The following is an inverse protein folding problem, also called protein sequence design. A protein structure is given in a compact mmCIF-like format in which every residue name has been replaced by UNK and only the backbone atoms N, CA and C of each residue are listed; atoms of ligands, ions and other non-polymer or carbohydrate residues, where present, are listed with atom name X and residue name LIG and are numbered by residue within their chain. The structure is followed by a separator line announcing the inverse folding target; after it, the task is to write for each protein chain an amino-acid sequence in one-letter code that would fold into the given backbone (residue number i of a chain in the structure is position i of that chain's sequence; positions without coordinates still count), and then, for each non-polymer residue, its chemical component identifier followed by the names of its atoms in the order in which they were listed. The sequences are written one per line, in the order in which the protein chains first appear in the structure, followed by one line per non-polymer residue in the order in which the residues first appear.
data_IF_621666451455
#
_entry.id   IF_621666451455
#
_cell.length_a   1.000
_cell.length_b   1.000
_cell.length_c   1.000
_cell.angle_alpha   90.00
_cell.angle_beta   90.00
_cell.angle_gamma   90.00
#
_symmetry.space_group_name_H-M   'P 1'
#
loop_
_entity.id
_entity.type
_entity.pdbx_description
1 polymer ?
#
# COMPACT_ATOMS: atom_id res chain seq x y z
N UNK A 1 19.61 9.94 -1.88
CA UNK A 1 18.96 8.55 -2.17
C UNK A 1 18.40 9.00 -3.70
N UNK A 2 19.10 8.42 -4.73
CA UNK A 2 18.20 9.10 -6.01
C UNK A 2 17.88 8.16 -6.84
N UNK A 3 16.48 8.05 -7.25
CA UNK A 3 16.21 7.31 -7.97
C UNK A 3 15.80 8.15 -9.58
N UNK A 4 16.30 7.55 -11.06
CA UNK A 4 16.04 8.02 -12.16
C UNK A 4 14.82 8.96 -12.20
N UNK A 5 14.72 9.96 -12.51
CA UNK A 5 13.27 10.74 -12.73
C UNK A 5 12.76 10.22 -14.38
N UNK A 6 11.62 9.77 -14.23
CA UNK A 6 10.68 9.42 -15.42
C UNK A 6 10.11 10.61 -15.85
N UNK A 7 9.78 10.17 -17.05
CA UNK A 7 8.37 11.08 -18.08
C UNK A 7 7.46 11.05 -18.33
N UNK A 8 6.17 10.75 -17.41
CA UNK A 8 4.55 10.19 -17.81
C UNK A 8 4.21 10.50 -19.18
N UNK A 9 4.85 11.45 -19.50
CA UNK A 9 3.87 12.07 -20.73
C UNK A 9 3.97 11.34 -22.10
N UNK A 10 3.19 11.63 -22.44
CA UNK A 10 1.93 12.13 -22.87
C UNK A 10 0.33 11.78 -21.78
N UNK A 11 0.97 10.86 -21.22
CA UNK A 11 -0.14 10.29 -19.96
C UNK A 11 -0.42 11.38 -18.83
N UNK A 12 -1.16 10.98 -18.14
CA UNK A 12 -1.88 11.74 -16.63
C UNK A 12 -1.85 10.19 -15.99
N UNK A 13 -0.85 9.63 -15.52
CA UNK A 13 -0.62 8.38 -14.56
C UNK A 13 0.61 8.79 -13.88
N UNK A 14 0.32 10.18 -13.25
CA UNK A 14 1.21 11.11 -12.56
C UNK A 14 1.09 9.94 -11.00
N UNK A 15 0.20 9.39 -10.39
CA UNK A 15 -0.65 8.78 -9.17
C UNK A 15 0.11 7.35 -9.42
N UNK A 16 0.20 6.70 -10.46
CA UNK A 16 1.54 5.58 -10.94
C UNK A 16 2.75 5.57 -10.75
N UNK A 17 3.18 6.65 -11.41
CA UNK A 17 5.00 6.75 -11.20
C UNK A 17 5.07 7.89 -9.71
N UNK A 18 4.14 8.30 -9.17
CA UNK A 18 4.60 8.36 -7.28
C UNK A 18 4.77 7.42 -6.63
N UNK A 19 3.77 6.68 -7.19
CA UNK A 19 3.53 4.65 -5.68
C UNK A 19 4.73 4.63 -6.59
N UNK A 20 5.29 4.07 -7.79
CA UNK A 20 6.53 3.00 -8.12
C UNK A 20 7.73 4.09 -7.25
N UNK A 21 8.14 5.14 -7.31
CA UNK A 21 8.92 5.60 -6.83
C UNK A 21 8.73 5.67 -5.16
N UNK A 22 7.45 5.45 -4.46
CA UNK A 22 7.81 5.11 -3.30
C UNK A 22 8.47 3.85 -2.84
N UNK A 23 7.84 2.63 -3.77
CA UNK A 23 8.41 1.67 -3.58
C UNK A 23 9.88 1.27 -4.26
N UNK A 24 10.15 2.06 -5.39
CA UNK A 24 11.55 1.68 -5.53
C UNK A 24 12.29 2.30 -4.77
N UNK A 25 12.13 3.78 -3.90
CA UNK A 25 12.68 3.69 -2.89
C UNK A 25 13.21 2.77 -1.33
N UNK A 26 11.64 2.82 -1.18
CA UNK A 26 11.67 1.56 0.13
C UNK A 26 12.90 0.05 -0.10
N UNK A 27 12.52 -0.26 -1.20
CA UNK A 27 13.90 -1.13 -1.75
C UNK A 27 14.91 -0.83 -1.79
N UNK A 28 15.78 0.91 -2.03
CA UNK A 28 16.90 0.98 -1.50
C UNK A 28 17.18 1.08 -0.32
N UNK A 29 16.13 1.68 0.45
CA UNK A 29 16.50 1.92 1.92
C UNK A 29 16.61 0.65 2.50
N UNK A 30 15.88 -1.02 1.95
CA UNK A 30 16.13 -2.11 2.42
C UNK A 30 17.00 -2.53 2.01
N UNK A 31 18.79 -1.84 1.20
CA UNK A 31 19.42 -2.59 0.48
C UNK A 31 18.90 -3.56 -0.65
N UNK A 32 18.19 -3.67 -0.76
CA UNK A 32 17.39 -4.58 -2.14
C UNK A 32 18.08 -4.00 -3.28
N UNK A 33 18.59 -3.04 -3.41
CA UNK A 33 19.22 -2.42 -4.63
C UNK A 33 17.81 -1.42 -5.56
N UNK A 34 19.01 -1.48 -6.85
CA UNK A 34 17.80 -0.01 -7.51
C UNK A 34 16.99 -0.97 -8.48
N UNK A 35 15.13 -1.06 -8.65
CA UNK A 35 14.67 -1.71 -9.56
C UNK A 35 13.83 -0.33 -10.18
N UNK A 36 13.14 -0.74 -11.23
CA UNK A 36 12.76 0.33 -12.63
C UNK A 36 11.27 -0.76 -12.66
N UNK A 37 10.48 -0.17 -11.85
CA UNK A 37 9.03 -0.50 -11.85
C UNK A 37 7.82 -0.46 -12.79
N UNK A 38 7.10 -0.59 -13.28
CA UNK A 38 5.92 -0.48 -14.39
C UNK A 38 5.13 0.50 -13.99
N UNK A 39 4.96 1.37 -14.67
CA UNK A 39 3.35 2.19 -13.98
C UNK A 39 2.46 2.25 -15.26
N UNK A 40 3.07 1.33 -15.82
CA UNK A 40 2.12 0.84 -17.12
C UNK A 40 1.29 -0.51 -16.67
N UNK A 41 2.06 -1.37 -15.95
CA UNK A 41 1.58 -2.61 -15.27
C UNK A 41 0.28 -2.25 -14.52
N UNK A 42 0.50 -1.08 -13.29
CA UNK A 42 -0.06 -0.54 -12.60
C UNK A 42 -1.37 -0.24 -12.66
N UNK A 43 -1.12 0.80 -13.59
CA UNK A 43 -2.56 1.69 -14.38
C UNK A 43 -3.48 0.74 -15.02
N UNK A 44 -2.82 -0.06 -15.69
CA UNK A 44 -3.33 -1.41 -16.71
C UNK A 44 -4.50 -2.16 -15.69
N UNK A 45 -4.26 -2.79 -14.96
CA UNK A 45 -4.20 -3.52 -13.96
C UNK A 45 -5.43 -2.89 -12.69
N UNK A 46 -4.90 -1.99 -12.66
CA UNK A 46 -6.15 -1.48 -11.44
C UNK A 46 -7.29 -1.49 -12.24
N UNK A 47 -7.02 -0.66 -13.64
CA UNK A 47 -8.89 -0.65 -14.38
C UNK A 47 -8.93 -2.08 -15.00
N UNK A 48 -8.20 -2.97 -14.96
CA UNK A 48 -8.54 -4.12 -15.73
C UNK A 48 -7.96 -4.95 -15.29
N UNK A 49 -8.53 -4.91 -13.52
CA UNK A 49 -8.21 -6.21 -12.47
C UNK A 49 -8.38 -7.63 -13.37
N UNK A 50 -8.10 -8.39 -12.60
CA UNK A 50 -8.18 -9.90 -13.05
C UNK A 50 -8.15 -10.79 -11.31
N UNK A 51 -9.15 -11.82 -12.13
CA UNK A 51 -9.30 -12.93 -10.27
C UNK A 51 -8.14 -13.38 -10.06
N UNK A 52 -8.02 -13.28 -8.65
CA UNK A 52 -6.65 -13.63 -7.54
C UNK A 52 -6.21 -15.07 -8.33
N UNK A 53 -4.88 -15.54 -7.98
CA UNK A 53 -4.46 -17.00 -8.17
C UNK A 53 -5.10 -17.90 -7.15
N UNK A 54 -6.11 -18.02 -6.24
CA UNK A 54 -6.82 -18.63 -5.29
C UNK A 54 -7.84 -19.02 -5.73
N UNK A 55 -8.52 -17.61 -6.60
CA UNK A 55 -10.01 -17.66 -7.36
C UNK A 55 -11.09 -17.08 -6.44
N UNK A 56 -10.64 -16.49 -5.56
CA UNK A 56 -11.58 -15.57 -4.47
C UNK A 56 -12.11 -14.15 -5.11
N UNK A 57 -12.02 -13.73 -6.06
CA UNK A 57 -12.14 -12.36 -6.08
C UNK A 57 -12.66 -12.12 -7.91
N UNK A 58 -13.48 -13.19 -8.34
CA UNK A 58 -13.76 -12.95 -9.56
C UNK A 58 -14.58 -12.58 -10.19
N UNK A 59 -15.54 -11.83 -9.21
CA UNK A 59 -16.72 -10.89 -9.32
C UNK A 59 -16.45 -9.57 -8.85
N UNK A 60 -15.10 -9.18 -8.19
CA UNK A 60 -14.98 -7.86 -7.93
C UNK A 60 -14.35 -6.91 -9.32
N UNK A 61 -14.32 -5.69 -9.28
CA UNK A 61 -14.41 -4.93 -10.19
C UNK A 61 -13.69 -3.11 -10.17
N UNK A 62 -13.03 -3.12 -10.53
CA UNK A 62 -12.61 -1.56 -10.72
C UNK A 62 -13.49 -0.87 -12.41
N UNK A 63 -14.26 -0.57 -12.47
CA UNK A 63 -14.38 -0.07 -13.87
C UNK A 63 -14.35 1.13 -13.92
N UNK A 64 -12.70 1.80 -14.28
CA UNK A 64 -12.70 3.04 -15.07
C UNK A 64 -13.39 2.99 -16.14
N UNK A 65 -13.60 4.83 -15.84
CA UNK A 65 -15.19 5.66 -16.33
C UNK A 65 -14.49 6.16 -17.95
N UNK A 66 -13.19 6.21 -17.99
CA UNK A 66 -12.26 6.75 -19.28
C UNK A 66 -11.15 5.90 -19.47
N UNK A 67 -9.73 6.51 -19.77
CA UNK A 67 -8.65 5.71 -20.42
C UNK A 67 -8.35 5.22 -19.10
N UNK A 68 -7.35 4.25 -18.42
CA UNK A 68 -6.43 4.18 -17.88
C UNK A 68 -5.22 4.60 -17.37
N UNK A 69 -5.24 5.51 -18.57
CA UNK A 69 -4.16 6.46 -18.79
C UNK A 69 -4.01 7.82 -17.75
N UNK A 70 -5.82 8.00 -17.95
CA UNK A 70 -6.15 9.29 -17.27
C UNK A 70 -6.50 9.70 -15.88
N UNK A 71 -5.53 9.89 -15.51
CA UNK A 71 -5.97 10.29 -13.96
C UNK A 71 -5.83 8.83 -12.60
N UNK A 72 -6.37 9.06 -11.83
CA UNK A 72 -6.01 8.10 -10.40
C UNK A 72 -5.87 8.08 -8.83
N UNK A 73 -5.27 7.46 -7.84
CA UNK A 73 -5.39 8.07 -7.02
C UNK A 73 -4.48 7.12 -6.07
N UNK A 74 -3.64 7.24 -5.46
CA UNK A 74 -2.48 6.67 -4.71
C UNK A 74 -3.24 5.67 -3.40
N UNK A 75 -4.19 6.23 -2.77
CA UNK A 75 -4.72 5.98 -1.92
C UNK A 75 -5.43 4.40 -2.40
N UNK A 76 -6.50 4.57 -3.37
CA UNK A 76 -6.76 3.52 -3.79
C UNK A 76 -5.96 2.23 -4.69
N UNK A 77 -4.52 3.19 -4.82
CA UNK A 77 -3.37 1.91 -6.57
C UNK A 77 -2.77 1.14 -4.72
N UNK A 78 -2.52 2.02 -3.48
CA UNK A 78 -2.04 1.11 -2.24
C UNK A 78 -3.19 0.27 -1.80
N UNK A 79 -4.24 0.15 -1.85
CA UNK A 79 -5.13 -0.92 -1.87
C UNK A 79 -5.46 -2.04 -2.76
N UNK A 80 -5.27 -1.69 -4.31
CA UNK A 80 -5.03 -2.20 -5.19
C UNK A 80 -3.89 -3.58 -4.91
N UNK A 81 -2.44 -3.09 -4.86
CA UNK A 81 -1.40 -3.77 -4.78
C UNK A 81 -1.30 -4.40 -3.60
N UNK A 82 -2.12 -4.34 -1.89
CA UNK A 82 -2.11 -4.79 -1.29
C UNK A 82 -2.89 -6.34 -1.48
N UNK A 83 -3.32 -6.49 -2.54
CA UNK A 83 -3.79 -7.97 -3.58
C UNK A 83 -2.41 -8.65 -3.95
N UNK A 84 -1.04 -8.01 -4.47
CA UNK A 84 -0.10 -8.47 -5.12
C UNK A 84 -0.18 -8.63 -6.58
N UNK A 85 -1.03 -7.35 -6.90
CA UNK A 85 -1.56 -7.80 -8.62
C UNK A 85 -0.77 -6.81 -9.15
N UNK A 86 0.83 -6.82 -8.69
CA UNK A 86 1.92 -5.53 -9.51
C UNK A 86 2.77 -5.12 -8.23
N UNK A 87 3.53 -4.60 -8.67
CA UNK A 87 4.09 -4.34 -9.98
C UNK A 87 5.29 -4.70 -10.39
N UNK A 88 5.44 -4.85 -11.97
CA UNK A 88 6.01 -5.85 -12.57
C UNK A 88 7.19 -5.05 -12.88
N UNK A 89 8.30 -4.93 -13.76
CA UNK A 89 9.26 -4.58 -13.78
C UNK A 89 9.21 -3.41 -15.07
N UNK A 90 9.70 -2.39 -15.24
CA UNK A 90 9.40 -2.14 -16.50
C UNK A 90 9.81 -2.68 -17.61
N UNK A 91 11.12 -3.34 -17.62
CA UNK A 91 11.64 -4.23 -18.97
C UNK A 91 10.45 -5.31 -19.45
N UNK A 92 9.70 -5.70 -18.47
CA UNK A 92 8.56 -6.83 -18.36
C UNK A 92 7.55 -6.32 -19.00
N UNK A 93 6.80 -4.71 -18.75
CA UNK A 93 5.81 -4.52 -19.14
C UNK A 93 6.31 -2.71 -19.20
N UNK A 94 6.81 -2.60 -20.54
CA UNK A 94 7.13 -0.90 -20.17
C UNK A 94 5.90 -0.05 -20.88
N UNK A 95 6.44 1.09 -20.60
CA UNK A 95 5.50 2.14 -20.90
C UNK A 95 5.58 3.06 -22.10
N UNK A 96 5.20 2.35 -23.19
CA UNK A 96 5.48 2.30 -24.34
C UNK A 96 4.50 3.78 -24.94
N UNK A 97 5.07 4.67 -25.95
CA UNK A 97 4.20 5.62 -26.85
C UNK A 97 5.14 5.24 -28.44
N UNK A 98 3.82 6.02 -29.35
CA UNK A 98 4.24 5.75 -30.68
C UNK A 98 5.71 6.68 -30.85
N UNK A 99 6.30 6.68 -32.07
CA UNK A 99 7.04 7.64 -32.50
C UNK A 99 6.95 9.22 -32.56
N UNK A 100 5.89 9.93 -32.31
CA UNK A 100 5.53 11.13 -32.62
C UNK A 100 5.32 11.34 -31.03
N UNK A 101 5.36 10.20 -30.34
CA UNK A 101 5.31 10.71 -28.70
C UNK A 101 3.72 10.32 -27.94
N UNK A 102 3.03 9.91 -28.90
CA UNK A 102 1.23 9.98 -28.49
C UNK A 102 0.92 8.35 -27.64
N UNK A 103 0.44 8.61 -27.31
CA UNK A 103 0.34 6.82 -26.86
C UNK A 103 -0.06 5.67 -27.54
N UNK A 104 0.31 4.53 -27.39
CA UNK A 104 0.26 3.36 -28.33
C UNK A 104 -1.44 2.91 -27.80
N UNK A 105 -2.69 3.02 -28.12
CA UNK A 105 -3.19 2.41 -27.76
C UNK A 105 -3.19 0.86 -27.83
N UNK A 106 -2.64 0.33 -29.30
CA UNK A 106 -2.88 -0.66 -29.55
C UNK A 106 -2.16 -1.93 -28.65
N UNK A 107 -1.20 -1.26 -27.68
CA UNK A 107 -0.42 -1.85 -26.69
C UNK A 107 -0.77 -1.78 -25.29
N UNK A 108 -1.43 -2.89 -25.23
CA UNK A 108 -1.98 -3.21 -23.97
C UNK A 108 -1.52 -4.90 -22.98
N UNK A 109 -1.05 -4.13 -21.91
CA UNK A 109 -0.53 -5.52 -21.05
C UNK A 109 -1.63 -6.75 -21.76
N UNK A 110 -0.31 -8.23 -21.60
CA UNK A 110 -1.49 -9.41 -21.67
C UNK A 110 -2.02 -9.57 -20.20
N UNK A 111 -3.18 -10.01 -20.46
CA UNK A 111 -3.86 -11.08 -19.24
C UNK A 111 -3.12 -11.41 -18.59
N UNK A 112 -2.17 -12.25 -18.82
CA UNK A 112 -1.16 -13.40 -18.08
C UNK A 112 -0.03 -12.46 -17.37
N UNK A 113 0.35 -11.35 -17.27
CA UNK A 113 1.28 -10.43 -17.15
C UNK A 113 0.65 -10.00 -15.50
N UNK A 114 -0.89 -10.06 -14.90
CA UNK A 114 -1.84 -9.33 -13.84
C UNK A 114 -0.62 -9.73 -12.85
N UNK A 115 -0.37 -10.96 -12.24
CA UNK A 115 0.49 -11.15 -11.02
C UNK A 115 1.71 -11.77 -10.95
N UNK A 116 2.55 -11.07 -12.14
CA UNK A 116 3.59 -11.02 -12.77
C UNK A 116 4.31 -9.59 -11.41
N UNK A 117 4.12 -10.05 -10.29
CA UNK A 117 4.86 -9.41 -9.34
C UNK A 117 6.44 -9.33 -8.86
N UNK A 118 6.83 -8.17 -8.88
CA UNK A 118 8.41 -7.61 -8.43
C UNK A 118 7.94 -6.91 -6.98
N UNK A 119 7.48 -6.05 -6.76
CA UNK A 119 7.16 -4.97 -5.66
C UNK A 119 5.65 -5.78 -4.90
N UNK A 120 5.58 -6.54 -3.66
CA UNK A 120 5.22 -6.94 -2.96
C UNK A 120 4.89 -6.01 -2.11
N UNK A 121 3.85 -5.35 -1.87
CA UNK A 121 3.31 -4.56 -0.93
C UNK A 121 2.93 -5.23 0.31
N UNK A 122 3.95 -4.64 1.42
CA UNK A 122 4.20 -4.69 2.85
C UNK A 122 3.05 -4.08 3.97
N UNK A 123 3.71 -2.74 3.73
CA UNK A 123 2.88 -1.72 4.55
C UNK A 123 2.77 -0.20 3.87
N UNK A 124 1.16 0.32 4.20
CA UNK A 124 1.15 1.76 3.19
C UNK A 124 0.38 2.66 4.52
N UNK A 125 1.19 3.90 4.64
CA UNK A 125 0.31 4.50 5.67
C UNK A 125 -0.22 5.58 4.65
N UNK A 126 -1.39 6.02 5.42
CA UNK A 126 -2.38 7.09 4.66
C UNK A 126 -2.55 8.39 5.90
N UNK A 127 -2.05 9.77 5.39
CA UNK A 127 -2.32 10.29 6.23
C UNK A 127 -3.12 11.59 5.40
N UNK A 128 -3.47 12.43 6.55
CA UNK A 128 -3.54 14.06 6.45
C UNK A 128 -2.19 15.00 6.40
N UNK A 129 -3.06 15.82 5.73
CA UNK A 129 -1.62 16.69 5.24
C UNK A 129 -1.05 17.44 6.95
N UNK A 130 0.06 17.10 7.08
CA UNK A 130 0.74 17.52 8.25
C UNK A 130 2.12 17.63 8.11
N UNK A 131 2.31 18.70 8.44
CA UNK A 131 4.29 18.54 8.20
C UNK A 131 4.73 17.92 9.44
N UNK A 132 4.29 17.69 10.04
CA UNK A 132 5.44 16.73 10.85
C UNK A 132 4.83 15.25 10.60
N UNK A 133 3.84 15.09 10.54
CA UNK A 133 3.80 13.32 9.81
C UNK A 133 4.37 13.30 8.39
N UNK A 134 4.23 14.23 7.61
CA UNK A 134 4.93 13.69 6.47
C UNK A 134 6.52 13.49 6.66
N UNK A 135 6.60 14.79 7.54
CA UNK A 135 8.33 14.39 7.93
C UNK A 135 8.65 13.11 8.50
N UNK A 136 7.60 12.74 9.78
CA UNK A 136 8.19 11.02 10.26
C UNK A 136 8.14 10.25 9.40
N UNK A 137 6.68 9.91 8.52
CA UNK A 137 6.49 8.91 7.23
C UNK A 137 7.85 9.06 6.47
N UNK A 138 8.48 10.18 5.78
CA UNK A 138 9.59 10.61 4.92
C UNK A 138 10.56 9.59 5.69
N UNK A 139 11.04 9.86 6.98
CA UNK A 139 12.08 9.37 7.90
C UNK A 139 11.82 8.18 7.80
N UNK A 140 10.62 7.27 8.14
CA UNK A 140 10.43 6.19 7.85
C UNK A 140 10.81 5.10 6.73
N UNK A 141 10.13 5.64 5.52
CA UNK A 141 9.40 5.17 4.54
C UNK A 141 10.06 5.40 3.50
N UNK A 142 11.28 6.63 3.78
CA UNK A 142 11.81 7.51 2.21
C UNK A 142 11.44 8.29 1.69
N UNK A 143 10.01 7.91 1.31
CA UNK A 143 9.27 9.00 0.66
C UNK A 143 7.89 9.02 1.23
N UNK A 144 7.01 10.06 0.36
CA UNK A 144 5.43 10.03 0.36
C UNK A 144 4.74 10.35 -1.07
N UNK A 145 4.14 10.12 -1.32
CA UNK A 145 3.58 10.45 -2.32
C UNK A 145 2.32 11.53 -2.10
N UNK A 146 2.26 12.55 -2.67
CA UNK A 146 1.10 13.57 -2.64
C UNK A 146 0.22 13.94 -3.71
N UNK A 147 -0.75 14.35 -3.68
CA UNK A 147 -1.39 15.00 -4.86
C UNK A 147 -2.04 16.24 -4.21
N UNK A 148 -1.95 17.42 -5.31
CA UNK A 148 -1.91 19.07 -5.37
C UNK A 148 -2.56 19.21 -6.17
N UNK A 149 -2.67 20.61 -6.07
CA UNK A 149 -3.07 21.58 -7.74
C UNK A 149 -2.03 22.24 -7.83
N UNK A 150 -1.24 21.91 -8.84
CA UNK A 150 -0.13 22.68 -9.78
C UNK A 150 -0.62 23.52 -10.68
N UNK A 151 -0.72 24.62 -10.93
CA UNK A 151 -0.90 25.69 -11.75
C UNK A 151 0.27 26.48 -12.44
N UNK A 152 0.94 26.93 -13.45
CA UNK A 152 2.22 27.39 -13.86
C UNK A 152 1.93 29.11 -13.06
N UNK A 153 1.10 29.87 -12.93
CA UNK A 153 0.84 30.95 -12.59
C UNK A 153 1.78 31.08 -11.15
N UNK A 154 1.82 30.24 -9.77
CA UNK A 154 2.48 29.60 -8.82
C UNK A 154 3.29 28.89 -8.81
N UNK A 155 4.27 28.57 -10.04
CA UNK A 155 5.48 28.74 -10.00
C UNK A 155 6.22 29.43 -10.56
N UNK A 156 7.94 28.96 -9.83
CA UNK A 156 8.97 30.25 -10.46
C UNK A 156 9.98 29.27 -10.49
N UNK A 157 10.09 29.77 -11.99
CA UNK A 157 10.84 28.74 -13.09
C UNK A 157 12.35 28.91 -12.59
N UNK A 158 13.09 30.21 -11.73
CA UNK A 158 14.47 29.88 -11.40
C UNK A 158 15.02 29.71 -10.34
N UNK A 159 13.82 29.29 -9.38
CA UNK A 159 14.13 28.95 -8.09
C UNK A 159 13.52 26.98 -8.00
N UNK A 160 12.98 26.97 -8.69
CA UNK A 160 12.43 25.57 -8.96
C UNK A 160 11.02 25.60 -8.05
N UNK A 161 10.81 27.28 -7.18
CA UNK A 161 9.71 27.01 -6.17
C UNK A 161 8.52 27.14 -6.54
N UNK A 162 7.34 26.55 -5.44
CA UNK A 162 6.03 26.06 -6.09
C UNK A 162 5.35 26.49 -4.82
N UNK A 163 4.20 27.32 -4.65
CA UNK A 163 2.80 27.12 -3.77
C UNK A 163 2.09 27.68 -4.39
N UNK A 164 0.76 27.08 -3.91
CA UNK A 164 -0.65 26.91 -4.99
C UNK A 164 -1.39 27.57 -3.42
N UNK A 165 -1.75 29.17 -3.32
CA UNK A 165 -2.58 29.52 -1.79
C UNK A 165 -4.78 29.03 -2.26
N UNK A 166 -4.30 28.50 -2.89
CA UNK A 166 -5.66 27.94 -2.83
C UNK A 166 -6.56 26.76 -3.04
N UNK A 167 -7.78 26.40 -2.51
CA UNK A 167 -8.05 24.83 -2.41
C UNK A 167 -8.75 24.23 -3.33
N UNK A 168 -8.78 24.42 -4.47
CA UNK A 168 -9.50 24.04 -6.02
C UNK A 168 -8.77 23.03 -6.46
N UNK A 169 -8.71 22.14 -7.20
CA UNK A 169 -8.64 21.46 -8.02
C UNK A 169 -7.07 20.46 -7.96
N UNK A 170 -7.15 19.49 -7.37
CA UNK A 170 -5.93 18.34 -7.45
C UNK A 170 -6.14 18.47 -9.13
N UNK A 171 -4.85 18.51 -9.56
CA UNK A 171 -4.40 17.69 -11.03
C UNK A 171 -3.17 16.88 -11.05
N UNK A 172 -2.26 17.00 -9.90
CA UNK A 172 -1.46 16.04 -10.36
C UNK A 172 -1.01 15.87 -8.79
N UNK A 173 -0.03 14.74 -9.14
CA UNK A 173 1.00 14.02 -8.33
C UNK A 173 2.27 14.21 -7.84
N UNK A 174 3.18 14.16 -6.83
CA UNK A 174 4.44 13.54 -6.57
C UNK A 174 4.37 12.87 -5.77
N UNK A 175 6.46 12.96 -5.68
CA UNK A 175 6.94 12.69 -4.41
C UNK A 175 7.35 13.28 -3.90
N UNK A 176 7.64 13.30 -2.58
CA UNK A 176 8.10 14.12 -1.28
C UNK A 176 9.32 13.51 -0.81
N UNK A 177 10.80 13.37 -0.95
CA UNK A 177 11.70 12.83 -0.65
C UNK A 177 12.34 13.09 0.48
N UNK A 178 12.13 14.54 0.69
CA UNK A 178 12.71 15.29 1.75
C UNK A 178 12.37 16.52 2.09
N UNK A 179 12.47 17.58 2.77
CA UNK A 179 12.46 19.12 2.84
C UNK A 179 13.86 19.81 3.58
N UNK A 180 13.44 20.67 3.50
CA UNK A 180 15.06 22.32 3.52
C UNK A 180 13.62 23.25 4.76
N UNK A 181 13.96 23.03 5.87
CA UNK A 181 13.09 24.22 6.99
C UNK A 181 13.58 25.73 6.93
N UNK A 182 14.65 25.54 6.11
CA UNK A 182 15.49 26.96 6.35
C UNK A 182 14.73 27.58 4.30
N UNK A 183 14.22 27.02 3.26
CA UNK A 183 14.00 27.26 2.53
C UNK A 183 13.67 28.78 2.27
N UNK A 184 14.27 29.84 1.77
CA UNK A 184 13.45 30.84 2.14
C UNK A 184 12.68 31.18 0.77
N UNK A 185 11.35 31.70 1.76
CA UNK A 185 10.10 31.95 1.10
C UNK A 185 10.18 33.17 0.09
N UNK A 186 11.16 34.12 0.14
CA UNK A 186 11.51 35.01 -1.21
C UNK A 186 11.87 33.70 -2.14
N UNK A 187 12.04 32.53 -2.28
CA UNK A 187 12.31 31.89 -3.69
C UNK A 187 11.10 31.82 -4.41
N UNK A 188 9.74 31.72 -3.88
CA UNK A 188 8.40 31.60 -4.44
C UNK A 188 8.02 32.56 -4.95
N UNK A 189 6.91 32.47 -5.96
CA UNK A 189 6.21 33.39 -6.69
C UNK A 189 5.47 34.31 -5.81
N UNK A 190 5.35 35.54 -6.54
CA UNK A 190 4.83 37.02 -5.63
C UNK A 190 3.52 36.63 -5.28
N UNK A 191 2.51 35.65 -6.49
CA UNK A 191 1.11 35.50 -6.21
C UNK A 191 1.03 34.77 -5.06
N UNK A 192 2.36 33.33 -4.47
CA UNK A 192 1.87 32.23 -3.75
C UNK A 192 2.06 32.89 -2.65
N UNK A 193 1.72 33.88 -2.35
CA UNK A 193 2.07 34.31 -0.79
C UNK A 193 2.00 33.85 0.19
N UNK A 194 3.32 32.99 -0.10
CA UNK A 194 4.25 32.31 1.22
C UNK A 194 4.82 33.21 2.41
N UNK A 195 4.38 33.27 3.52
CA UNK A 195 4.93 33.82 4.61
C UNK A 195 5.78 33.34 5.29
N UNK A 196 6.67 32.09 5.39
CA UNK A 196 7.55 31.79 6.50
C UNK A 196 8.30 30.51 5.14
N UNK A 197 9.52 30.88 5.96
CA UNK A 197 10.17 29.74 4.99
C UNK A 197 10.17 28.29 5.52
N UNK A 198 10.66 27.73 4.78
CA UNK A 198 10.47 26.10 4.93
C UNK A 198 9.98 25.49 3.70
N UNK A 199 10.42 24.45 2.77
CA UNK A 199 9.73 23.18 1.77
C UNK A 199 9.89 22.25 1.82
N UNK A 200 8.84 21.47 1.11
CA UNK A 200 9.45 19.68 0.49
C UNK A 200 10.18 20.10 -0.25
N UNK A 201 11.01 19.22 -0.65
CA UNK A 201 12.28 18.69 -1.78
C UNK A 201 10.99 17.44 -2.35
N UNK A 202 10.68 17.72 -3.56
CA UNK A 202 9.91 17.43 -3.96
C UNK A 202 10.53 16.60 -5.98
N UNK A 203 9.88 15.02 -5.91
CA UNK A 203 10.72 14.96 -7.13
C UNK A 203 8.84 14.23 -8.19
N UNK A 204 9.46 15.11 -9.31
CA UNK A 204 8.37 15.47 -10.29
C UNK A 204 8.36 13.54 -11.17
N UNK A 205 7.77 13.56 -11.82
CA UNK A 205 7.36 12.68 -13.24
C UNK A 205 7.03 12.92 -14.65
N UNK A 206 7.91 14.63 -15.12
CA UNK A 206 8.23 14.72 -16.35
C UNK A 206 9.50 15.01 -16.90
N UNK A 207 10.47 14.21 -16.35
CA UNK A 207 12.04 14.16 -17.02
C UNK A 207 12.40 14.67 -16.14
N UNK A 208 13.91 15.00 -16.25
CA UNK A 208 15.00 15.56 -15.66
C UNK A 208 15.35 17.05 -16.73
N UNK A 209 14.53 17.15 -17.82
CA UNK A 209 14.98 18.19 -18.50
C UNK A 209 13.85 19.13 -17.47
N UNK A 210 12.47 18.98 -16.90
CA UNK A 210 12.32 19.73 -16.36
C UNK A 210 12.35 20.15 -14.42
N UNK A 211 12.42 21.43 -14.16
CA UNK A 211 12.78 21.69 -12.99
C UNK A 211 14.55 21.64 -12.39
N UNK A 212 14.46 21.72 -11.54
CA UNK A 212 15.72 21.12 -11.15
C UNK A 212 16.47 19.85 -11.43
N UNK A 213 16.84 19.02 -12.45
CA UNK A 213 17.16 18.00 -12.79
C UNK A 213 15.43 16.81 -12.37
N UNK A 214 14.26 17.16 -12.51
CA UNK A 214 13.30 16.56 -12.57
C UNK A 214 12.72 17.07 -10.97
N UNK A 215 13.58 17.54 -9.87
CA UNK A 215 12.88 17.79 -8.65
C UNK A 215 12.75 19.57 -8.95
N UNK A 216 11.58 19.88 -7.97
CA UNK A 216 11.18 21.09 -7.18
C UNK A 216 11.31 21.39 -6.23
N UNK A 217 10.59 22.06 -5.47
CA UNK A 217 10.25 23.06 -3.92
C UNK A 217 9.24 23.10 -3.93
N UNK A 218 8.33 22.49 -2.70
CA UNK A 218 7.01 22.86 -2.51
C UNK A 218 7.12 23.70 -0.87
N UNK A 219 6.34 24.92 -0.78
CA UNK A 219 5.95 25.25 0.65
C UNK A 219 5.61 24.72 1.43
N UNK A 220 5.49 24.60 2.66
CA UNK A 220 4.83 23.82 3.31
C UNK A 220 3.48 24.66 3.74
N UNK A 221 3.54 25.96 3.30
CA UNK A 221 2.14 26.79 3.42
C UNK A 221 1.19 26.31 2.04
N UNK A 222 1.75 25.49 1.19
CA UNK A 222 0.96 25.30 0.02
C UNK A 222 -0.60 24.29 0.82
N UNK A 223 -2.17 24.90 0.08
CA UNK A 223 -3.55 24.79 0.76
C UNK A 223 -3.66 23.27 0.23
N UNK A 224 -3.44 23.04 -1.19
CA UNK A 224 -4.48 21.83 -1.60
C UNK A 224 -3.49 21.06 -2.23
N UNK A 225 -3.42 19.92 -0.96
CA UNK A 225 -2.39 18.59 -0.30
C UNK A 225 -3.78 17.97 -0.51
N UNK A 226 -3.30 16.39 -1.10
CA UNK A 226 -4.87 15.42 -0.44
C UNK A 226 -3.65 14.34 -0.42
N UNK A 227 -4.71 13.04 -0.59
CA UNK A 227 -3.79 12.03 -1.06
C UNK A 227 -2.51 11.58 -0.42
N UNK A 228 -2.03 11.39 0.98
CA UNK A 228 -0.59 11.71 0.89
C UNK A 228 -0.39 10.11 1.79
N UNK A 229 0.60 9.53 0.73
CA UNK A 229 0.71 7.82 0.97
C UNK A 229 2.20 7.87 1.21
N UNK A 230 2.79 7.05 2.16
CA UNK A 230 4.06 6.70 2.02
C UNK A 230 3.74 4.97 2.04
N UNK A 231 4.63 3.96 0.94
CA UNK A 231 4.66 2.47 1.21
C UNK A 231 5.73 1.80 0.58
N UNK A 232 6.05 1.15 1.62
CA UNK A 232 7.11 -0.47 1.18
C UNK A 232 6.44 -1.58 1.07
N UNK A 233 7.66 -1.79 -0.01
CA UNK A 233 7.52 -3.59 -0.61
C UNK A 233 8.82 -4.20 -0.25
N UNK A 234 8.46 -5.59 -0.36
CA UNK A 234 9.63 -6.71 -0.69
C UNK A 234 9.80 -7.03 -2.04
N UNK A 235 10.72 -7.77 -2.40
CA UNK A 235 10.90 -8.51 -3.52
C UNK A 235 10.68 -9.76 -3.78
N UNK A 236 10.78 -10.54 -2.27
CA UNK A 236 11.14 -11.70 -1.94
C UNK A 236 10.07 -12.19 -0.54
N UNK A 237 8.65 -12.06 -0.36
CA UNK A 237 8.19 -12.34 0.38
C UNK A 237 8.30 -13.42 1.05
N UNK A 238 8.49 -13.80 1.91
CA UNK A 238 8.18 -15.26 3.02
C UNK A 238 7.13 -15.96 2.99
N UNK A 239 5.43 -15.27 2.71
CA UNK A 239 4.97 -16.31 2.65
C UNK A 239 4.55 -15.46 1.28
N UNK A 240 3.54 -16.82 -0.15
CA UNK A 240 3.97 -16.24 -0.95
C UNK A 240 2.20 -16.75 -1.83
N UNK A 241 1.70 -16.67 -0.98
CA UNK A 241 -0.26 -17.16 -0.89
C UNK A 241 -0.40 -15.97 -0.01
N UNK A 242 -1.53 -15.06 -0.85
CA UNK A 242 -2.34 -14.16 -0.79
C UNK A 242 -3.75 -14.47 -0.40
N UNK A 243 -4.39 -14.86 0.93
CA UNK A 243 -6.06 -14.92 0.38
C UNK A 243 -6.74 -13.81 1.27
N UNK A 244 -7.40 -13.30 0.24
CA UNK A 244 -8.33 -12.06 0.58
C UNK A 244 -9.73 -12.55 -0.21
N UNK A 245 -10.55 -11.28 0.06
CA UNK A 245 -11.74 -11.28 -0.65
C UNK A 245 -11.85 -9.96 -1.54
N UNK A 246 -11.57 -9.31 -0.82
CA UNK A 246 -11.41 -7.51 -0.96
C UNK A 246 -10.69 -7.13 -2.13
N UNK A 247 -10.85 -7.84 -3.59
CA UNK A 247 -10.48 -7.61 -4.32
C UNK A 247 -10.79 -6.08 -5.34
N UNK A 248 -11.70 -5.11 -5.40
CA UNK A 248 -11.50 -4.26 -5.61
C UNK A 248 -11.33 -2.90 -4.73
N UNK A 249 -10.83 -1.93 -5.31
CA UNK A 249 -10.06 -0.68 -4.19
C UNK A 249 -10.82 0.56 -3.82
N UNK A 250 -12.35 -0.03 -3.86
CA UNK A 250 -13.50 0.82 -3.10
C UNK A 250 -12.53 1.16 -1.30
N UNK A 251 -13.02 2.37 -1.56
CA UNK A 251 -12.34 3.22 0.07
C UNK A 251 -13.96 3.03 0.63
N UNK A 252 -14.17 2.21 1.08
CA UNK A 252 -15.30 2.17 2.17
C UNK A 252 -14.38 1.90 3.93
N UNK A 253 -15.25 2.35 4.56
CA UNK A 253 -15.12 2.66 5.83
C UNK A 253 -16.31 1.77 6.95
N UNK A 254 -16.15 0.75 7.90
CA UNK A 254 -16.47 0.15 9.31
C UNK A 254 -16.26 0.84 10.50
N UNK A 255 -17.19 1.50 11.47
CA UNK A 255 -16.59 1.41 12.84
C UNK A 255 -16.34 -0.07 13.21
N UNK A 256 -15.38 0.15 14.05
CA UNK A 256 -15.21 -0.73 15.10
C UNK A 256 -15.30 -0.04 16.40
N UNK A 257 -15.93 -0.57 16.74
CA UNK A 257 -16.32 0.16 18.57
C UNK A 257 -15.13 -1.02 19.65
N UNK A 258 -14.70 -0.32 20.86
CA UNK A 258 -13.86 -0.89 21.77
C UNK A 258 -14.75 -2.27 22.09
N UNK A 259 -13.80 -3.45 22.30
CA UNK A 259 -14.06 -4.80 22.76
C UNK A 259 -15.64 -4.41 24.00
N UNK A 260 -16.80 -4.87 24.15
CA UNK A 260 -18.06 -5.37 25.29
C UNK A 260 -18.48 -3.60 25.61
N UNK A 261 -18.43 -3.03 24.11
CA UNK A 261 -19.39 -1.91 23.45
C UNK A 261 -20.35 -2.61 22.49
N UNK A 262 -21.51 -1.39 22.57
CA UNK A 262 -22.86 -2.22 21.67
C UNK A 262 -22.83 -1.79 20.24
N UNK A 263 -21.57 -1.55 20.04
CA UNK A 263 -21.18 -1.38 17.95
C UNK A 263 -20.84 -3.00 17.67
N UNK A 264 -20.52 -2.84 16.61
CA UNK A 264 -19.24 -4.05 15.95
C UNK A 264 -17.86 -3.56 16.50
N UNK A 265 -17.34 -4.68 17.45
CA UNK A 265 -16.35 -4.81 17.88
C UNK A 265 -15.34 -5.39 17.62
N UNK A 266 -15.76 -6.83 16.56
CA UNK A 266 -14.49 -7.93 15.72
C UNK A 266 -15.54 -7.64 14.76
N UNK A 267 -14.03 -8.08 13.75
CA UNK A 267 -14.84 -8.57 12.23
C UNK A 267 -13.39 -9.88 11.83
N UNK A 268 -14.20 -10.93 11.09
CA UNK A 268 -13.45 -11.87 10.48
C UNK A 268 -13.36 -12.41 8.90
N UNK A 269 -12.43 -12.94 8.25
CA UNK A 269 -12.70 -13.27 7.23
C UNK A 269 -12.32 -15.05 6.69
N UNK A 270 -13.49 -15.81 6.49
CA UNK A 270 -13.39 -17.23 6.89
C UNK A 270 -12.68 -17.56 5.32
N UNK A 271 -11.68 -18.29 5.41
CA UNK A 271 -10.74 -18.83 4.49
C UNK A 271 -10.83 -20.69 3.93
N UNK A 272 -10.53 -21.07 3.06
CA UNK A 272 -10.25 -22.40 2.74
C UNK A 272 -8.83 -22.70 2.36
N UNK A 273 -7.90 -23.31 3.08
CA UNK A 273 -6.71 -23.96 2.70
C UNK A 273 -6.45 -24.07 1.68
N UNK A 274 -5.76 -23.76 0.25
CA UNK A 274 -5.78 -24.50 -1.09
C UNK A 274 -4.81 -24.33 -1.76
N UNK A 275 -3.81 -23.49 -1.21
CA UNK A 275 -2.29 -23.41 -1.86
C UNK A 275 -1.22 -24.29 -1.66
N UNK A 276 -1.45 -25.46 -0.54
CA UNK A 276 -0.32 -25.97 -0.12
C UNK A 276 0.13 -27.59 -0.74
N UNK A 277 -1.00 -27.68 -1.99
CA UNK A 277 -0.72 -28.86 -2.85
C UNK A 277 -0.95 -30.22 -2.44
N UNK A 278 -1.56 -30.25 -1.49
CA UNK A 278 -1.88 -31.79 -0.50
C UNK A 278 -0.77 -31.53 0.64
N UNK A 279 0.27 -30.94 0.88
CA UNK A 279 1.23 -31.11 1.74
C UNK A 279 0.76 -29.91 2.85
N UNK A 280 -0.57 -29.13 2.84
CA UNK A 280 -0.77 -28.12 4.02
C UNK A 280 0.43 -26.92 3.94
N UNK A 281 -0.35 -25.77 3.93
CA UNK A 281 -0.01 -25.13 4.41
C UNK A 281 0.65 -24.25 6.02
N UNK A 282 1.48 -23.09 5.91
CA UNK A 282 2.00 -22.10 7.13
C UNK A 282 1.09 -20.78 6.90
N UNK A 283 0.11 -20.19 7.71
CA UNK A 283 0.31 -19.06 7.82
C UNK A 283 0.43 -18.28 8.52
N UNK A 284 1.89 -17.14 8.64
CA UNK A 284 1.93 -16.37 9.52
C UNK A 284 2.57 -15.00 9.20
N UNK A 285 1.33 -14.07 8.66
CA UNK A 285 1.01 -12.95 8.18
C UNK A 285 -0.21 -12.68 8.24
N UNK A 286 -1.21 -11.44 8.68
CA UNK A 286 -2.18 -11.26 8.73
C UNK A 286 -2.30 -9.50 8.03
N UNK A 287 -2.81 -9.19 6.86
CA UNK A 287 -2.97 -8.09 6.26
C UNK A 287 -4.00 -7.33 7.28
N UNK A 288 -3.97 -5.74 7.79
CA UNK A 288 -4.92 -4.98 8.52
C UNK A 288 -4.60 -4.05 7.74
N UNK A 289 -6.03 -3.47 7.34
CA UNK A 289 -6.55 -2.18 6.56
C UNK A 289 -7.44 -1.15 7.31
N UNK A 290 -6.60 -0.05 7.95
CA UNK A 290 -7.56 0.88 8.92
C UNK A 290 -7.88 2.20 8.13
N UNK A 291 -8.00 2.96 8.82
CA UNK A 291 -8.82 4.61 8.33
C UNK A 291 -8.31 5.53 9.64
N UNK A 292 -8.13 4.58 10.66
CA UNK A 292 -7.39 6.05 11.94
C UNK A 292 -5.90 5.89 12.54
N UNK A 293 -5.12 6.50 12.58
CA UNK A 293 -4.37 6.61 13.03
C UNK A 293 -4.59 6.25 14.93
N UNK A 294 -3.66 5.45 15.23
CA UNK A 294 -3.54 5.05 16.59
C UNK A 294 -4.30 4.02 17.48
N UNK A 295 -4.46 3.03 16.74
CA UNK A 295 -5.77 1.87 17.08
C UNK A 295 -4.91 0.14 17.65
N UNK A 296 -5.39 0.27 18.52
CA UNK A 296 -5.14 -1.46 19.32
C UNK A 296 -5.86 -2.51 18.64
N UNK A 297 -5.38 -3.64 18.07
CA UNK A 297 -6.44 -4.76 18.17
C UNK A 297 -6.06 -6.13 18.58
N UNK A 298 -6.22 -7.20 18.45
CA UNK A 298 -6.21 -8.63 18.34
C UNK A 298 -6.21 -8.89 17.64
N UNK A 299 -4.97 -10.02 17.23
CA UNK A 299 -5.71 -11.44 16.34
C UNK A 299 -5.61 -12.21 16.20
N UNK A 300 -6.40 -13.52 16.10
CA UNK A 300 -7.08 -14.60 16.56
C UNK A 300 -7.54 -15.59 15.18
N UNK A 301 -6.38 -16.85 15.11
CA UNK A 301 -6.72 -17.39 13.87
C UNK A 301 -7.52 -18.75 14.58
N UNK A 302 -8.68 -19.29 14.03
CA UNK A 302 -9.48 -20.59 14.27
C UNK A 302 -9.06 -21.38 13.24
N UNK A 303 -8.62 -22.56 13.30
CA UNK A 303 -8.29 -23.70 12.52
C UNK A 303 -9.35 -24.66 12.45
N UNK A 304 -9.83 -25.42 11.43
CA UNK A 304 -10.49 -26.67 11.40
C UNK A 304 -12.03 -26.37 11.46
N UNK A 305 -12.63 -25.56 11.04
CA UNK A 305 -13.94 -24.73 10.93
C UNK A 305 -15.06 -24.99 11.05
N UNK A 306 -15.57 -25.97 11.93
CA UNK A 306 -16.81 -26.77 11.73
C UNK A 306 -18.02 -26.33 10.78
N UNK A 307 -18.34 -25.17 11.05
CA UNK A 307 -19.35 -24.42 10.35
C UNK A 307 -18.62 -23.16 9.91
N UNK A 308 -18.92 -23.08 8.68
CA UNK A 308 -18.72 -21.57 7.88
C UNK A 308 -19.04 -20.64 7.77
N UNK A 309 -20.57 -20.57 8.64
CA UNK A 309 -21.09 -19.97 8.76
C UNK A 309 -20.78 -18.95 10.10
N UNK A 310 -19.86 -19.57 11.34
CA UNK A 310 -19.67 -19.23 12.46
C UNK A 310 -18.27 -19.05 12.46
N UNK A 311 -17.67 -18.14 12.14
CA UNK A 311 -16.03 -17.37 12.38
C UNK A 311 -15.14 -18.20 13.29
N UNK A 312 -15.67 -18.35 14.51
CA UNK A 312 -15.05 -18.83 15.62
C UNK A 312 -15.36 -20.70 16.26
N UNK A 313 -16.63 -21.25 14.95
CA UNK A 313 -16.58 -22.68 15.11
C UNK A 313 -15.62 -24.23 14.73
N UNK A 314 -13.91 -23.15 14.93
CA UNK A 314 -13.19 -24.47 14.68
C UNK A 314 -12.18 -24.10 16.37
N UNK A 315 -11.11 -24.60 16.30
CA UNK A 315 -9.95 -24.44 17.24
C UNK A 315 -9.01 -23.12 17.48
N UNK A 316 -9.31 -22.68 18.57
CA UNK A 316 -8.24 -21.04 18.59
C UNK A 316 -6.55 -21.46 18.41
N UNK A 317 -5.78 -21.07 17.26
CA UNK A 317 -4.19 -21.61 17.04
C UNK A 317 -3.67 -20.74 18.32
N UNK A 318 -4.12 -19.67 19.11
CA UNK A 318 -3.36 -18.96 19.65
C UNK A 318 -4.12 -19.17 21.39
N UNK A 319 -3.63 -19.63 22.39
CA UNK A 319 -3.59 -19.15 24.22
C UNK A 319 -4.21 -18.10 24.07
N UNK A 320 -3.46 -16.93 24.02
CA UNK A 320 -3.97 -15.49 23.82
C UNK A 320 -3.83 -14.88 22.74
N UNK A 321 -4.57 -14.60 21.96
CA UNK A 321 -4.60 -13.57 20.97
C UNK A 321 -3.18 -12.52 20.97
N UNK A 322 -2.47 -12.55 19.35
CA UNK A 322 -1.21 -11.80 18.80
C UNK A 322 -2.15 -10.31 19.15
N UNK A 323 -1.03 -9.25 19.65
CA UNK A 323 -2.01 -8.11 19.86
C UNK A 323 -1.11 -6.68 19.57
N UNK A 324 -1.53 -5.94 18.48
CA UNK A 324 -1.04 -5.34 17.63
C UNK A 324 -1.35 -3.55 17.66
N UNK A 325 -0.65 -2.47 17.72
CA UNK A 325 -0.56 -1.41 17.65
C UNK A 325 -0.49 -0.56 16.37
N UNK A 326 -1.50 -0.09 16.04
CA UNK A 326 -1.32 0.29 14.33
C UNK A 326 -1.35 1.97 14.22
N UNK A 327 -0.32 2.32 14.34
CA UNK A 327 0.32 3.81 14.37
C UNK A 327 0.09 4.56 13.17
N UNK A 328 -0.14 4.29 12.27
CA UNK A 328 -0.26 5.22 10.92
C UNK A 328 -1.79 4.11 10.32
N UNK A 329 -2.62 4.97 9.86
CA UNK A 329 -3.96 4.35 8.99
C UNK A 329 -3.09 4.14 7.57
N UNK A 330 -4.16 3.17 7.43
CA UNK A 330 -3.49 2.33 6.06
C UNK A 330 -3.47 1.07 6.32
N UNK A 331 -2.45 0.22 5.23
CA UNK A 331 -2.80 -1.36 5.42
C UNK A 331 -0.86 -1.84 5.98
N UNK A 332 -1.42 -2.56 7.10
CA UNK A 332 -0.22 -3.13 7.86
C UNK A 332 -0.10 -4.93 7.53
N UNK A 333 1.19 -5.44 7.82
CA UNK A 333 0.90 -6.44 7.46
C UNK A 333 1.84 -6.44 8.85
N UNK A 334 0.98 -7.58 9.49
CA UNK A 334 0.90 -8.16 11.21
C UNK A 334 2.17 -9.60 11.03
N UNK A 335 2.66 -10.02 11.63
CA UNK A 335 3.18 -11.46 11.60
C UNK A 335 3.02 -12.03 13.04
N UNK A 336 2.58 -13.31 13.02
CA UNK A 336 1.76 -14.02 13.52
C UNK A 336 2.70 -15.57 14.08
N UNK A 337 2.86 -16.15 14.97
CA UNK A 337 3.41 -17.13 14.94
C UNK A 337 2.66 -18.15 13.87
N UNK A 338 3.59 -19.05 13.10
CA UNK A 338 3.30 -20.00 12.24
C UNK A 338 1.70 -20.70 12.84
N UNK A 339 0.43 -20.90 11.79
CA UNK A 339 -0.45 -21.65 11.55
C UNK A 339 -0.44 -23.16 10.70
N UNK A 340 -0.35 -24.13 10.85
CA UNK A 340 -0.30 -25.05 10.10
C UNK A 340 -1.47 -25.88 9.61
N UNK A 341 -2.29 -25.04 8.49
CA UNK A 341 -3.69 -25.48 8.08
C UNK A 341 -3.39 -26.55 6.99
N UNK A 342 -4.18 -27.33 7.18
CA UNK A 342 -4.43 -28.47 6.61
C UNK A 342 -4.93 -28.56 5.31
N UNK A 343 -4.61 -28.81 3.89
CA UNK A 343 -5.62 -28.38 2.34
C UNK A 343 -6.92 -28.97 2.80
N UNK A 344 -7.29 -27.96 2.22
CA UNK A 344 -9.05 -28.06 2.40
C UNK A 344 -9.94 -27.85 3.41
N UNK A 345 -9.22 -27.47 4.49
CA UNK A 345 -9.59 -27.38 5.76
C UNK A 345 -9.87 -25.86 5.90
N UNK A 346 -10.92 -25.65 6.11
CA UNK A 346 -11.38 -23.76 6.71
C UNK A 346 -10.90 -23.40 8.01
N UNK A 347 -10.32 -22.43 8.18
CA UNK A 347 -10.19 -21.19 9.40
C UNK A 347 -10.50 -20.01 9.12
N UNK A 348 -10.30 -19.54 9.84
CA UNK A 348 -10.40 -17.85 9.94
C UNK A 348 -9.45 -17.02 10.31
N UNK A 349 -9.80 -15.57 9.98
CA UNK A 349 -8.82 -14.50 10.67
C UNK A 349 -9.69 -13.47 11.20
N UNK A 350 -9.68 -13.34 12.56
CA UNK A 350 -10.79 -12.40 13.29
C UNK A 350 -9.99 -11.57 13.94
N UNK A 351 -10.25 -10.11 13.56
CA UNK A 351 -9.87 -9.15 14.22
C UNK A 351 -10.98 -8.18 15.27
N UNK A 352 -10.31 -7.83 16.63
CA UNK A 352 -10.69 -6.97 17.17
C UNK A 352 -10.17 -5.78 18.24
N UNK A 353 -11.23 -4.65 17.75
CA UNK A 353 -10.76 -3.62 18.86
C UNK A 353 -10.54 -4.03 19.97
N UNK A 354 -9.52 -3.69 20.68
CA UNK A 354 -9.39 -3.89 22.00
C UNK A 354 -8.68 -2.62 22.56
N UNK A 355 -8.41 -1.37 21.46
CA UNK A 355 -8.41 -0.01 21.96
C UNK A 355 -9.46 0.49 23.12
N UNK A 356 -9.33 1.65 23.32
CA UNK A 356 -10.50 2.44 24.09
C UNK A 356 -11.29 3.36 23.12
N UNK A 357 -11.02 3.21 22.23
CA UNK A 357 -11.58 4.12 20.99
C UNK A 357 -12.16 3.62 19.91
N UNK A 358 -13.61 4.59 19.52
CA UNK A 358 -13.81 3.69 18.13
C UNK A 358 -13.00 3.74 16.95
N UNK A 359 -12.76 3.01 16.02
CA UNK A 359 -11.67 2.99 14.88
C UNK A 359 -12.73 2.66 13.91
N UNK A 360 -12.05 3.55 12.51
CA UNK A 360 -12.70 3.46 10.96
C UNK A 360 -11.49 2.31 10.82
N UNK A 361 -12.27 1.26 9.88
CA UNK A 361 -11.57 0.09 9.65
C UNK A 361 -12.28 0.23 7.91
N UNK A 362 -11.43 -0.28 7.35
CA UNK A 362 -11.30 0.05 5.60
C UNK A 362 -12.11 -1.55 4.94
N UNK A 363 -13.35 -1.22 4.14
CA UNK A 363 -13.86 -2.71 3.72
C UNK A 363 -14.11 -2.20 2.27
N UNK A 364 -14.50 -3.44 1.94
CA UNK A 364 -14.79 -3.02 0.28
C UNK A 364 -16.42 -3.37 0.33
N UNK A 365 -17.16 -2.05 -0.27
CA UNK A 365 -18.47 -2.48 -1.31
C UNK A 365 -18.77 -1.41 -1.88
N UNK A 366 -19.52 -1.84 -3.08
CA UNK A 366 -20.09 -1.48 -4.24
C UNK A 366 -20.11 0.17 -4.07
N UNK A 367 -19.24 0.99 -4.39
CA UNK A 367 -19.41 2.61 -4.52
C UNK A 367 -18.76 3.01 -5.77
N UNK A 368 -19.19 4.44 -6.16
CA UNK A 368 -18.69 4.78 -7.21
C UNK A 368 -17.97 6.43 -7.06
N UNK A 369 -16.76 6.40 -7.66
CA UNK A 369 -16.52 8.15 -7.50
C UNK A 369 -16.87 8.38 -9.17
N UNK A 370 -16.72 10.00 -9.83
CA UNK A 370 -17.17 10.20 -10.62
C UNK A 370 -16.10 9.76 -12.38
N UNK A 371 -14.81 8.86 -11.66
CA UNK A 371 -14.18 8.69 -12.60
C UNK A 371 -14.10 6.97 -12.69
N UNK A 372 -14.24 6.33 -11.55
CA UNK A 372 -14.03 4.79 -11.01
C UNK A 372 -15.66 4.41 -10.57
N UNK A 373 -15.92 3.32 -10.97
CA UNK A 373 -17.07 1.91 -10.23
C UNK A 373 -16.34 1.28 -9.78
N UNK A 374 -16.73 0.84 -8.37
CA UNK A 374 -16.52 -0.12 -7.67
C UNK A 374 -17.34 -1.41 -7.46
N UNK A 375 -17.28 -2.31 -8.06
CA UNK A 375 -17.73 -3.66 -7.84
C UNK A 375 -17.57 -4.92 -6.54
N UNK A 376 -18.21 -4.93 -5.46
CA UNK A 376 -17.64 -6.21 -4.43
C UNK A 376 -18.06 -7.04 -4.77
N UNK A 377 -17.31 -8.42 -5.20
CA UNK A 377 -18.33 -9.61 -5.25
C UNK A 377 -18.22 -10.39 -4.22
N UNK A 378 -18.68 -10.41 -2.78
CA UNK A 378 -18.92 -10.46 -1.70
C UNK A 378 -19.81 -12.05 -1.82
N UNK A 379 -19.46 -13.22 -1.37
CA UNK A 379 -20.53 -14.35 -1.32
C UNK A 379 -20.66 -14.49 0.07
N UNK A 380 -21.81 -15.42 0.05
CA UNK A 380 -22.18 -15.77 1.78
C UNK A 380 -21.15 -16.59 2.78
N UNK A 381 -20.92 -16.57 3.79
CA UNK A 381 -19.92 -17.49 4.68
C UNK A 381 -18.40 -16.79 4.29
N UNK A 382 -18.18 -15.58 3.97
CA UNK A 382 -16.25 -14.92 3.61
C UNK A 382 -16.52 -14.18 4.69
N UNK A 383 -17.54 -13.27 5.31
CA UNK A 383 -16.78 -12.38 5.87
C UNK A 383 -17.83 -12.01 6.87
N UNK A 384 -17.57 -11.08 7.54
CA UNK A 384 -18.60 -11.58 9.39
C UNK A 384 -17.90 -10.09 10.18
N UNK A 385 -19.22 -10.20 10.83
CA UNK A 385 -18.85 -8.36 11.92
C UNK A 385 -19.66 -8.94 12.90
N UNK A 386 -18.70 -8.73 14.05
CA UNK A 386 -19.61 -9.74 15.59
C UNK A 386 -20.08 -8.40 16.68
N UNK A 387 -21.19 -8.40 17.17
CA UNK A 387 -21.62 -7.36 17.49
C UNK A 387 -21.93 -8.26 19.13
N UNK A 388 -21.97 -7.22 20.45
CA UNK A 388 -22.01 -7.76 21.62
C UNK A 388 -23.63 -8.71 21.43
N UNK A 389 -24.45 -7.95 21.18
CA UNK A 389 -25.44 -8.31 21.38
C UNK A 389 -26.14 -9.47 20.73
N UNK A 390 -25.72 -9.52 19.11
CA UNK A 390 -26.19 -10.26 18.39
C UNK A 390 -25.50 -11.32 18.00
N UNK A 391 -24.19 -11.48 18.15
CA UNK A 391 -23.51 -12.18 17.69
C UNK A 391 -22.78 -12.33 16.46
N UNK A 392 -21.99 -13.04 15.96
CA UNK A 392 -21.56 -12.63 14.28
C UNK A 392 -22.85 -12.57 13.36
N UNK A 393 -22.30 -12.12 12.38
CA UNK A 393 -23.01 -11.33 10.70
C UNK A 393 -22.96 -11.86 9.74
N UNK A 394 -23.16 -12.73 8.69
CA UNK A 394 -22.76 -12.55 7.72
C UNK A 394 -22.83 -10.95 6.95
N UNK A 395 -21.93 -10.51 6.50
CA UNK A 395 -21.43 -9.24 5.53
C UNK A 395 -22.47 -9.22 4.52
N UNK A 396 -22.32 -10.34 3.95
CA UNK A 396 -22.78 -10.61 2.25
C UNK A 396 -24.78 -10.03 2.48
N UNK A 397 -25.45 -10.52 4.09
CA UNK A 397 -26.57 -10.17 4.38
C UNK A 397 -26.34 -8.55 4.91
N UNK A 398 -26.05 -7.87 4.86
CA UNK A 398 -25.95 -6.71 5.63
C UNK A 398 -26.32 -5.80 4.48
N UNK A 399 -26.92 -4.47 4.70
CA UNK A 399 -27.17 -3.62 3.91
C UNK A 399 -26.70 -1.84 4.29
N UNK A 400 -25.30 -1.90 3.64
CA UNK A 400 -24.73 -2.21 1.93
C UNK A 400 -24.00 -3.58 2.45
N UNK A 401 -23.77 -4.58 1.60
CA UNK A 401 -23.19 -5.94 1.77
C UNK A 401 -21.52 -5.15 2.07
N UNK A 402 -20.73 -5.91 2.87
CA UNK A 402 -19.30 -5.19 3.07
C UNK A 402 -18.15 -6.72 3.12
N UNK A 403 -17.15 -6.01 2.66
CA UNK A 403 -15.78 -7.03 2.74
C UNK A 403 -14.98 -6.57 3.91
N UNK A 404 -14.93 -6.87 5.06
CA UNK A 404 -13.34 -6.60 5.26
C UNK A 404 -12.03 -6.67 4.88
N UNK A 405 -11.33 -5.77 4.73
CA UNK A 405 -10.00 -5.90 4.67
C UNK A 405 -9.02 -6.51 5.51
N UNK A 406 -9.21 -7.97 5.14
CA UNK A 406 -8.74 -9.04 6.17
C UNK A 406 -7.75 -9.42 5.02
N UNK A 407 -6.62 -9.78 4.83
CA UNK A 407 -5.69 -10.66 4.10
C UNK A 407 -4.97 -11.59 5.15
N UNK A 408 -4.55 -13.06 4.59
CA UNK A 408 -3.83 -13.81 5.26
C UNK A 408 -2.95 -14.24 4.06
N UNK A 409 -1.50 -14.11 4.81
CA UNK A 409 -0.35 -14.83 4.02
C UNK A 409 0.34 -15.91 4.65
N UNK A 410 0.50 -16.87 3.38
CA UNK A 410 0.52 -18.52 3.63
C UNK A 410 1.74 -18.91 2.68
N UNK A 411 2.68 -19.92 3.22
CA UNK A 411 3.65 -20.10 2.35
C UNK A 411 3.25 -21.91 2.29
N UNK A 412 3.23 -22.97 1.29
CA UNK A 412 3.17 -23.78 0.82
C UNK A 412 4.01 -24.97 2.13
N UNK A 413 3.77 -25.44 2.43
CA UNK A 413 4.86 -26.53 3.32
C UNK A 413 5.27 -27.78 2.40
N UNK A 414 6.97 -28.11 2.49
CA UNK A 414 7.44 -28.76 1.86
C UNK A 414 6.67 -30.23 2.11
N UNK A 415 6.79 -31.26 1.32
CA UNK A 415 6.87 -32.25 1.89
C UNK A 415 8.04 -32.50 2.78
N UNK A 416 8.19 -33.45 3.78
CA UNK A 416 9.16 -33.86 4.23
C UNK A 416 10.11 -34.79 3.47
N UNK A 417 10.87 -34.33 2.94
CA UNK A 417 12.20 -34.76 2.70
C UNK A 417 12.95 -36.05 3.82
N UNK A 418 12.55 -37.13 4.17
CA UNK A 418 12.91 -38.22 5.24
C UNK A 418 14.51 -38.46 4.43
N UNK A 419 14.93 -36.91 5.77
CA UNK A 419 16.55 -37.20 5.50
C UNK A 419 17.16 -37.87 6.35
N UNK A 420 16.96 -39.24 6.38
CA UNK A 420 17.89 -40.42 7.50
C UNK A 420 19.43 -39.84 7.47
N UNK A 421 19.67 -38.45 7.36
CA UNK A 421 20.77 -38.67 7.92
C UNK A 421 21.24 -37.11 8.76
N UNK A 422 21.93 -37.20 9.54
CA UNK A 422 21.90 -36.40 11.10
C UNK A 422 22.67 -34.94 11.00
N UNK A 423 21.49 -33.85 10.04
CA UNK A 423 21.71 -32.46 10.34
C UNK A 423 22.71 -31.94 11.41
N UNK A 424 23.79 -31.79 11.76
CA UNK A 424 24.72 -30.96 12.48
C UNK A 424 24.22 -29.88 11.72
N UNK A 425 23.73 -29.02 13.10
CA UNK A 425 22.65 -28.02 13.34
C UNK A 425 24.36 -26.70 13.75
N UNK A 426 24.35 -26.08 13.21
CA UNK A 426 25.95 -25.41 13.13
C UNK A 426 25.18 -24.06 13.33
N UNK A 427 24.98 -23.53 14.64
CA UNK A 427 24.75 -22.66 15.53
C UNK A 427 26.03 -21.53 14.89
N UNK A 428 25.41 -20.70 14.47
CA UNK A 428 26.65 -19.24 14.42
C UNK A 428 26.03 -18.14 15.60
N UNK A 429 26.80 -18.37 16.51
CA UNK A 429 26.61 -17.70 17.75
C UNK A 429 26.39 -15.90 17.02
N UNK A 430 25.91 -14.73 17.03
CA UNK A 430 26.10 -13.79 16.81
C UNK A 430 27.56 -13.09 17.51
N UNK A 431 28.50 -13.03 16.78
CA UNK A 431 29.03 -11.79 17.63
C UNK A 431 28.98 -10.45 18.22
N UNK A 432 29.01 -9.46 18.92
CA UNK A 432 28.51 -8.06 19.36
C UNK A 432 28.90 -7.15 18.71
N UNK A 433 28.34 -6.71 17.86
CA UNK A 433 28.19 -5.31 16.82
C UNK A 433 29.48 -4.22 17.57
N UNK A 434 30.23 -4.33 17.37
CA UNK A 434 31.01 -3.20 18.37
C UNK A 434 30.97 -1.95 17.26
N UNK A 435 30.58 -0.76 17.64
CA UNK A 435 30.37 0.58 16.90
C UNK A 435 30.68 0.75 15.51
N UNK A 436 30.12 0.94 14.41
CA UNK A 436 29.73 1.13 13.50
C UNK A 436 30.56 2.94 13.30
N UNK A 437 31.77 3.58 13.14
CA UNK A 437 31.81 4.92 12.92
C UNK A 437 31.56 5.23 11.22
N UNK A 438 30.75 5.93 10.66
CA UNK A 438 30.84 6.37 10.24
C UNK A 438 31.76 7.55 9.65
N UNK A 439 32.79 7.13 8.83
CA UNK A 439 33.50 8.69 8.17
C UNK A 439 32.86 9.11 6.68
N UNK A 440 32.42 10.16 6.98
CA UNK A 440 32.25 10.57 5.50
C UNK A 440 33.53 11.28 5.04
N UNK A 441 33.75 10.92 3.45
CA UNK A 441 34.47 11.91 2.57
C UNK A 441 34.16 12.44 2.13
N UNK A 442 34.15 14.16 1.81
CA UNK A 442 33.64 15.07 0.90
C UNK A 442 34.31 14.30 -0.36
N UNK A 443 33.76 14.73 -1.49
CA UNK A 443 33.72 14.71 -2.87
C UNK A 443 33.56 15.75 -3.12
N UNK A 444 34.77 16.12 -3.92
CA UNK A 444 35.37 17.42 -4.27
C UNK A 444 34.72 17.73 -5.32
N UNK A 445 33.65 18.84 -5.68
CA UNK A 445 33.09 19.32 -6.89
C UNK A 445 31.65 19.90 -6.99
N UNK A 446 30.54 19.52 -5.82
CA UNK A 446 29.35 19.71 -5.77
C UNK A 446 29.50 20.92 -4.42
N UNK A 447 28.97 21.89 -5.08
CA UNK A 447 28.85 23.60 -4.39
C UNK A 447 27.25 23.14 -4.43
N UNK A 448 26.51 23.22 -3.60
CA UNK A 448 25.14 23.14 -3.28
C UNK A 448 24.26 22.18 -2.93
N UNK A 449 24.67 21.21 -2.34
CA UNK A 449 24.09 20.15 -1.61
C UNK A 449 24.91 19.52 -0.95
N UNK A 450 25.36 20.50 0.51
CA UNK A 450 26.11 20.24 1.48
C UNK A 450 25.72 20.94 2.95
N UNK A 451 24.50 19.78 3.36
CA UNK A 451 24.44 19.88 4.55
C UNK A 451 22.70 18.51 4.69
N UNK A 452 23.20 17.97 4.57
CA UNK A 452 21.95 16.40 4.92
C UNK A 452 22.60 15.39 4.86
#
# INVERSE_FOLDING_TARGET
ISIPVRNQKPSNMCWAYTLAANLEISFLQAGAGLFDLSEEHLAYFFANRRNDPLGNTANDKNEVLHSYREGGNQTLAAIFLSTWSGMALESQIPYETNADHTLDSDKVPSSQMAYQTTAYLENAAFSSYSVNNIKSLISEYGSVSMSFGMYDTYYNPYTYAYSYPGSAGVNHAITLIGWDDNYSRENFNSASNVTSNGAWIARNSWGDDWGEAGYFYISYENKCNYNIVAAEATTSPKYRNNYFYDGSSALSKLKLYPSGSSGISSIANVFQAKAGNGNGEALGEVVLATYTDGGSYSIQIYTNLKDKSNPVSGTPAFANPVTFYQEHAGISTVEVPEVNLMNGTLYSVVLTNIGSDTVEYLCETNSAYDWVEFQAGLEADQSFCYHEKNGWSDFSKTSPSACARIKAHTRTLSSAVNCNQTCLTFRLRPAPITQISLTWTKAAGVSRISDL
#
